data_IF_754339172794
#
_entry.id   IF_754339172794
#
_cell.length_a   1.000
_cell.length_b   1.000
_cell.length_c   1.000
_cell.angle_alpha   90.00
_cell.angle_beta   90.00
_cell.angle_gamma   90.00
#
_symmetry.space_group_name_H-M   'P 1'
#
loop_
_entity.id
_entity.type
_entity.pdbx_description
1 polymer ?
#
# COMPACT_ATOMS: atom_id res chain seq x y z
N UNK A 1 -1.93 11.03 11.61
CA UNK A 1 -3.02 10.33 10.84
C UNK A 1 -4.06 11.50 10.74
N UNK A 2 -4.38 12.33 11.80
CA UNK A 2 -5.32 13.59 11.31
C UNK A 2 -5.25 14.41 10.49
N UNK A 3 -4.14 15.01 10.90
CA UNK A 3 -3.71 16.12 9.62
C UNK A 3 -4.11 15.91 8.28
N UNK A 4 -3.16 14.50 7.97
CA UNK A 4 -3.09 14.00 6.63
C UNK A 4 -4.56 13.94 6.11
N UNK A 5 -5.36 13.40 6.89
CA UNK A 5 -6.95 13.40 6.26
C UNK A 5 -7.87 14.66 6.22
N UNK A 6 -7.42 15.19 7.32
CA UNK A 6 -8.28 16.43 7.48
C UNK A 6 -7.67 17.99 6.93
N UNK A 7 -6.63 17.92 6.22
CA UNK A 7 -5.97 19.04 6.20
C UNK A 7 -5.56 18.55 4.33
N UNK A 8 -4.20 17.61 4.33
CA UNK A 8 -3.66 17.94 3.06
C UNK A 8 -4.35 16.88 2.48
N UNK A 9 -5.01 15.97 2.64
CA UNK A 9 -5.79 15.09 1.06
C UNK A 9 -7.40 16.15 0.78
N UNK A 10 -7.97 16.84 1.76
CA UNK A 10 -8.82 17.62 1.16
C UNK A 10 -8.04 18.65 -0.14
N UNK A 11 -7.09 19.54 0.95
CA UNK A 11 -6.09 20.13 0.09
C UNK A 11 -5.22 19.79 -1.25
N UNK A 12 -5.02 18.64 -1.24
CA UNK A 12 -4.59 17.98 -2.43
C UNK A 12 -5.71 18.04 -3.58
N UNK A 13 -6.79 17.35 -3.17
CA UNK A 13 -7.93 17.05 -3.82
C UNK A 13 -8.71 18.51 -4.19
N UNK A 14 -8.68 19.37 -3.43
CA UNK A 14 -8.96 21.16 -4.04
C UNK A 14 -8.26 21.29 -5.45
N UNK A 15 -6.83 21.49 -5.18
CA UNK A 15 -5.63 21.38 -6.04
C UNK A 15 -5.89 20.89 -7.57
N UNK A 16 -6.32 19.75 -7.10
CA UNK A 16 -6.44 18.60 -8.57
C UNK A 16 -7.13 18.85 -9.01
N UNK A 17 -8.61 19.42 -8.37
CA UNK A 17 -9.80 20.31 -9.45
C UNK A 17 -9.13 21.50 -9.98
N UNK A 18 -9.05 22.12 -9.48
CA UNK A 18 -8.43 23.57 -9.23
C UNK A 18 -7.50 23.62 -11.37
N UNK A 19 -6.61 22.84 -10.94
CA UNK A 19 -5.40 22.70 -11.72
C UNK A 19 -5.92 21.92 -13.16
N UNK A 20 -7.15 20.76 -13.19
CA UNK A 20 -7.57 20.06 -14.31
C UNK A 20 -9.12 20.21 -14.63
N UNK A 21 -9.51 21.63 -14.19
CA UNK A 21 -10.56 21.77 -14.07
C UNK A 21 -12.04 20.81 -14.04
N UNK A 22 -11.41 20.08 -13.32
CA UNK A 22 -12.31 18.77 -12.91
C UNK A 22 -13.33 18.54 -12.10
N UNK A 23 -14.75 18.09 -12.27
CA UNK A 23 -15.49 18.50 -10.71
C UNK A 23 -15.63 16.85 -10.39
N UNK A 24 -15.24 15.91 -10.32
CA UNK A 24 -15.08 14.59 -10.02
C UNK A 24 -14.44 14.78 -8.74
N UNK A 25 -14.43 13.67 -7.76
CA UNK A 25 -13.11 13.58 -6.80
C UNK A 25 -11.98 12.87 -7.56
N UNK A 26 -10.93 13.45 -7.63
CA UNK A 26 -9.39 13.01 -7.85
C UNK A 26 -9.34 11.64 -6.71
N UNK A 27 -9.06 10.64 -7.68
CA UNK A 27 -8.34 9.41 -7.31
C UNK A 27 -7.13 9.63 -6.40
N UNK A 28 -6.88 9.29 -5.51
CA UNK A 28 -5.52 9.13 -4.84
C UNK A 28 -4.95 7.82 -4.64
N UNK A 29 -3.63 8.06 -5.51
CA UNK A 29 -2.41 7.12 -5.02
C UNK A 29 -1.62 6.95 -3.82
N UNK A 30 -1.74 6.09 -2.91
CA UNK A 30 -0.74 5.83 -1.53
C UNK A 30 0.26 5.81 -2.50
N UNK A 31 1.63 6.14 -2.08
CA UNK A 31 3.20 5.73 -2.60
C UNK A 31 4.49 5.90 -1.79
N UNK A 32 4.92 4.61 -1.83
CA UNK A 32 6.22 4.78 -1.01
C UNK A 32 7.15 3.79 -0.57
N UNK A 33 8.08 3.92 -0.64
CA UNK A 33 9.25 2.63 -0.66
C UNK A 33 10.10 2.63 0.87
N UNK A 34 10.43 1.14 1.00
CA UNK A 34 10.74 1.60 2.14
C UNK A 34 10.06 1.55 3.50
N UNK A 35 9.73 2.45 4.41
CA UNK A 35 8.92 2.81 5.72
C UNK A 35 8.09 3.80 4.77
N UNK A 36 8.34 4.52 4.26
CA UNK A 36 7.14 5.27 2.81
C UNK A 36 6.32 3.90 2.58
N UNK A 37 6.57 2.91 2.30
CA UNK A 37 6.11 2.13 1.92
C UNK A 37 4.83 1.18 2.82
N UNK A 38 5.45 1.15 3.90
CA UNK A 38 4.38 0.75 5.28
C UNK A 38 3.47 1.98 5.62
N UNK A 39 3.67 3.55 5.33
CA UNK A 39 2.84 4.51 5.53
C UNK A 39 1.77 4.47 4.48
N UNK A 40 2.11 4.09 3.17
CA UNK A 40 1.11 3.97 1.97
C UNK A 40 0.29 2.88 2.12
N UNK A 41 0.62 2.02 2.72
CA UNK A 41 -0.40 0.39 2.90
C UNK A 41 -0.96 0.82 4.14
N UNK A 42 -0.58 1.68 5.36
CA UNK A 42 -1.55 1.58 5.93
C UNK A 42 -2.02 2.64 6.08
N UNK A 43 -2.33 3.84 5.14
CA UNK A 43 -3.41 4.66 4.37
C UNK A 43 -4.48 3.95 3.57
N UNK A 44 -3.66 3.46 2.81
CA UNK A 44 -4.90 2.73 1.61
C UNK A 44 -5.29 2.03 2.49
N UNK A 45 -4.78 1.11 3.27
CA UNK A 45 -5.50 -0.19 3.98
C UNK A 45 -6.41 0.20 4.39
N UNK A 46 -6.38 1.08 5.10
CA UNK A 46 -7.19 2.16 6.69
C UNK A 46 -8.54 3.02 5.61
N UNK A 47 -8.30 3.72 4.79
CA UNK A 47 -9.36 4.49 4.07
C UNK A 47 -8.99 4.29 2.41
N UNK A 48 -9.74 3.22 1.94
CA UNK A 48 -9.65 3.04 0.68
C UNK A 48 -10.56 3.58 0.34
N UNK A 49 -11.63 4.41 0.74
CA UNK A 49 -13.14 5.38 0.38
C UNK A 49 -12.17 6.75 0.19
N UNK A 50 -10.76 6.94 0.58
CA UNK A 50 -9.96 7.98 -0.24
C UNK A 50 -8.67 7.92 -1.06
N UNK A 51 -8.60 6.67 -0.70
CA UNK A 51 -7.23 6.48 -1.81
C UNK A 51 -7.44 5.23 -2.77
N UNK A 52 -7.58 5.10 -3.58
CA UNK A 52 -8.38 3.92 -5.45
C UNK A 52 -6.75 3.83 -5.46
N UNK A 53 -5.96 3.65 -4.90
CA UNK A 53 -4.35 3.04 -5.53
C UNK A 53 -3.53 2.65 -4.66
N UNK A 54 -2.71 2.25 -5.02
CA UNK A 54 -1.35 1.49 -3.79
C UNK A 54 -0.22 1.29 -4.42
N UNK A 55 0.68 2.22 -4.65
CA UNK A 55 2.53 1.61 -4.77
C UNK A 55 3.25 1.17 -3.52
N UNK A 56 3.44 0.01 -3.26
CA UNK A 56 4.18 0.17 -1.47
C UNK A 56 5.52 -0.65 -2.21
N UNK A 57 6.46 -0.39 -2.46
CA UNK A 57 8.25 -0.88 -2.67
C UNK A 57 8.73 -1.28 -1.52
N UNK A 58 9.03 -2.50 -1.03
CA UNK A 58 10.18 -2.65 -0.10
C UNK A 58 9.87 -2.81 1.13
N UNK A 59 8.47 -2.79 1.12
CA UNK A 59 8.04 -2.14 2.90
C UNK A 59 7.94 -3.34 3.83
N UNK A 60 8.18 -2.96 5.27
CA UNK A 60 8.32 -4.23 6.13
C UNK A 60 6.86 -3.86 7.05
N UNK A 61 5.53 -4.49 6.88
CA UNK A 61 4.39 -4.37 7.13
C UNK A 61 3.86 -5.15 8.55
N UNK A 62 4.92 -5.53 9.13
CA UNK A 62 4.88 -6.13 10.89
C UNK A 62 5.90 -5.27 11.75
N UNK A 63 5.08 -4.88 12.86
CA UNK A 63 5.78 -4.51 13.81
C UNK A 63 6.32 -5.08 14.94
N UNK A 64 6.40 -6.27 14.49
CA UNK A 64 7.67 -7.78 15.33
C UNK A 64 8.60 -7.19 14.81
N UNK A 65 9.30 -6.36 13.24
CA UNK A 65 10.64 -6.26 13.17
C UNK A 65 11.22 -4.99 14.08
N UNK A 66 10.70 -4.45 14.43
CA UNK A 66 10.92 -3.31 15.18
C UNK A 66 10.79 -3.34 16.94
N UNK A 67 9.79 -3.91 17.10
CA UNK A 67 9.24 -3.94 18.83
C UNK A 67 9.00 -5.32 19.10
N UNK A 68 9.80 -6.38 18.73
CA UNK A 68 9.59 -8.08 19.10
C UNK A 68 8.37 -8.33 19.23
N UNK A 69 8.12 -8.48 20.10
CA UNK A 69 6.84 -9.40 21.17
C UNK A 69 6.09 -8.03 21.61
N UNK A 70 6.51 -6.84 21.77
CA UNK A 70 5.34 -5.40 22.25
C UNK A 70 4.07 -4.87 21.05
N UNK A 71 3.02 -5.33 21.81
CA UNK A 71 2.17 -5.06 21.25
C UNK A 71 1.18 -4.23 22.20
N UNK A 72 1.25 -2.84 21.78
CA UNK A 72 -0.06 -2.07 22.06
C UNK A 72 -1.06 -1.56 21.44
N UNK A 73 -2.42 -0.49 21.30
CA UNK A 73 -3.29 -0.31 20.34
C UNK A 73 -2.63 0.49 19.09
N UNK A 74 -1.54 1.18 19.44
CA UNK A 74 -0.86 2.48 18.65
C UNK A 74 0.08 1.36 17.53
N UNK A 75 0.88 0.42 18.48
CA UNK A 75 1.56 -0.41 17.22
C UNK A 75 1.02 -1.05 16.82
N UNK A 76 -0.34 -2.22 16.80
CA UNK A 76 -1.44 -2.87 16.56
C UNK A 76 -2.19 -1.67 15.21
N UNK A 77 -2.93 -0.85 15.71
CA UNK A 77 -2.61 0.16 14.29
C UNK A 77 -2.03 0.42 13.14
N UNK A 78 -0.72 0.36 13.48
CA UNK A 78 0.50 0.77 12.51
C UNK A 78 1.26 -1.18 11.77
N UNK A 79 0.71 -2.34 12.30
CA UNK A 79 1.01 -2.90 11.73
C UNK A 79 -0.15 -3.67 11.32
N UNK A 80 0.00 -3.48 9.16
CA UNK A 80 -0.60 -3.96 8.29
C UNK A 80 -1.13 -6.09 8.48
N UNK A 81 0.42 -6.56 8.97
CA UNK A 81 0.35 -8.37 8.86
C UNK A 81 -1.01 -8.53 10.28
N UNK A 82 -0.83 -7.33 11.08
CA UNK A 82 -1.03 -7.93 12.43
C UNK A 82 -3.13 -7.85 12.45
N UNK A 83 -3.51 -6.37 11.89
CA UNK A 83 -4.32 -5.71 11.85
C UNK A 83 -5.38 -6.55 10.43
N UNK A 84 -4.85 -6.67 9.61
CA UNK A 84 -5.27 -7.30 8.15
C UNK A 84 -5.57 -8.34 8.88
N UNK A 85 -4.83 -9.32 9.42
CA UNK A 85 -5.28 -10.91 9.75
C UNK A 85 -6.30 -10.64 10.77
N UNK A 86 -7.11 -10.10 11.01
CA UNK A 86 -7.90 -10.35 12.36
C UNK A 86 -9.20 -9.20 11.46
N UNK A 87 -8.84 -8.79 10.07
CA UNK A 87 -10.12 -8.07 9.50
C UNK A 87 -11.08 -9.13 8.92
N UNK A 88 -12.40 -8.30 9.69
CA UNK A 88 -13.35 -9.37 8.94
C UNK A 88 -13.78 -9.51 7.45
N UNK A 89 -13.77 -11.14 7.23
CA UNK A 89 -14.03 -11.41 5.79
C UNK A 89 -15.61 -11.01 5.04
N UNK A 90 -16.27 -10.18 5.77
CA UNK A 90 -17.42 -9.63 4.95
C UNK A 90 -17.66 -8.10 4.99
N UNK A 91 -16.65 -7.28 5.26
CA UNK A 91 -16.01 -6.35 5.70
C UNK A 91 -15.91 -5.11 4.13
N UNK A 92 -16.84 -4.49 3.93
CA UNK A 92 -17.37 -3.36 3.27
C UNK A 92 -16.16 -3.06 2.11
N UNK A 93 -15.26 -2.90 2.87
CA UNK A 93 -13.77 -2.48 2.11
C UNK A 93 -13.22 -3.43 1.20
N UNK A 94 -13.43 -5.00 1.23
CA UNK A 94 -13.02 -6.06 0.38
C UNK A 94 -13.64 -5.91 -0.70
N UNK A 95 -14.87 -5.45 -1.25
CA UNK A 95 -15.08 -4.97 -3.00
C UNK A 95 -14.15 -3.59 -3.15
N UNK A 96 -14.68 -2.98 -2.29
CA UNK A 96 -13.54 -1.66 -2.42
C UNK A 96 -11.86 -2.06 -3.44
N UNK A 97 -11.69 -2.52 -2.13
CA UNK A 97 -10.07 -3.29 -2.57
C UNK A 97 -10.01 -3.51 -3.86
N UNK A 98 -11.21 -4.70 -4.14
CA UNK A 98 -11.03 -5.68 -5.17
C UNK A 98 -11.53 -4.72 -6.33
N UNK A 99 -12.05 -3.44 -6.64
CA UNK A 99 -12.26 -2.90 -7.36
C UNK A 99 -11.21 -1.96 -8.05
N UNK A 100 -10.12 -1.53 -7.24
CA UNK A 100 -9.22 -0.39 -7.07
C UNK A 100 -7.69 -1.00 -7.95
N UNK A 101 -6.61 -0.22 -8.35
CA UNK A 101 -5.59 -0.86 -8.69
C UNK A 101 -4.35 -1.01 -7.44
N UNK A 102 -3.89 -1.77 -7.00
CA UNK A 102 -3.00 -1.99 -5.66
C UNK A 102 -2.15 -2.48 -5.72
N UNK A 103 -0.76 -2.16 -5.88
CA UNK A 103 0.49 -3.01 -5.81
C UNK A 103 0.91 -3.01 -4.50
N UNK A 104 1.91 -4.20 -4.10
CA UNK A 104 2.95 -3.99 -2.99
C UNK A 104 3.81 -5.08 -3.62
N UNK A 105 5.34 -4.69 -3.57
CA UNK A 105 6.22 -5.19 -4.18
C UNK A 105 7.24 -5.37 -3.45
N UNK A 106 8.43 -6.05 -3.59
CA UNK A 106 9.52 -6.50 -2.80
C UNK A 106 10.33 -7.25 -3.38
N UNK A 107 11.82 -6.96 -3.40
CA UNK A 107 13.08 -7.32 -4.13
C UNK A 107 13.30 -8.75 -3.20
N UNK A 108 14.30 -9.64 -3.25
CA UNK A 108 15.17 -10.97 -2.56
C UNK A 108 16.17 -10.53 -2.20
N UNK A 109 17.17 -9.52 -2.72
CA UNK A 109 18.13 -9.48 -2.62
C UNK A 109 18.73 -8.64 -1.15
N UNK A 110 19.97 -7.94 -1.60
CA UNK A 110 20.53 -6.84 -0.20
C UNK A 110 20.01 -6.28 0.69
N UNK A 111 19.35 -6.21 1.26
CA UNK A 111 19.13 -5.66 2.76
C UNK A 111 17.36 -5.80 2.20
N UNK A 112 17.00 -6.60 1.33
CA UNK A 112 15.32 -6.88 1.03
C UNK A 112 14.97 -7.91 2.24
N UNK A 113 13.74 -7.70 2.89
CA UNK A 113 13.04 -8.24 3.99
C UNK A 113 11.55 -9.05 3.23
N UNK A 114 11.47 -10.04 2.44
CA UNK A 114 9.78 -10.53 1.78
C UNK A 114 8.87 -10.88 2.79
N UNK A 115 9.53 -11.34 4.49
CA UNK A 115 8.93 -12.50 4.87
C UNK A 115 6.95 -11.71 5.37
N UNK A 116 7.35 -10.21 5.85
CA UNK A 116 6.26 -9.58 5.88
C UNK A 116 5.11 -9.11 4.37
N UNK A 117 5.57 -9.38 3.71
CA UNK A 117 4.90 -8.95 2.45
C UNK A 117 4.22 -10.35 1.89
N UNK A 118 4.71 -11.31 2.16
CA UNK A 118 4.59 -12.97 2.18
C UNK A 118 3.21 -13.07 2.65
N UNK A 119 3.39 -12.60 3.89
CA UNK A 119 2.39 -12.87 5.47
C UNK A 119 0.93 -12.06 4.61
N UNK A 120 1.36 -10.73 3.99
CA UNK A 120 0.05 -10.17 3.82
C UNK A 120 -0.19 -10.59 2.59
N UNK A 121 0.43 -11.24 1.60
CA UNK A 121 -0.14 -11.76 0.63
C UNK A 121 -1.15 -12.69 0.95
N UNK A 122 -0.33 -14.18 1.58
CA UNK A 122 -1.70 -15.30 2.18
C UNK A 122 -2.69 -14.92 2.96
N UNK A 123 -2.60 -13.44 3.90
CA UNK A 123 -4.11 -12.47 4.59
C UNK A 123 -4.86 -12.54 3.20
N UNK A 124 -4.32 -11.77 2.52
CA UNK A 124 -4.98 -11.56 0.94
C UNK A 124 -6.46 -12.39 0.81
N UNK A 125 -4.93 -13.20 0.38
CA UNK A 125 -5.64 -14.47 -0.49
C UNK A 125 -6.79 -15.32 0.30
N UNK A 126 -6.45 -15.60 2.01
CA UNK A 126 -7.21 -16.27 2.77
C UNK A 126 -9.25 -15.18 3.01
N UNK A 127 -8.86 -13.78 3.22
CA UNK A 127 -9.58 -12.77 3.60
C UNK A 127 -10.33 -12.47 1.79
N UNK A 128 -10.30 -12.86 0.51
CA UNK A 128 -10.92 -12.64 -0.76
C UNK A 128 -10.16 -11.62 -1.30
N UNK A 129 -9.01 -10.86 -0.78
CA UNK A 129 -8.98 -8.86 -1.24
C UNK A 129 -7.75 -9.61 -2.36
N UNK A 130 -8.07 -9.07 -3.56
CA UNK A 130 -6.97 -9.14 -4.94
C UNK A 130 -6.38 -7.69 -5.02
N UNK A 131 -5.67 -7.92 -4.33
CA UNK A 131 -4.50 -7.25 -4.66
C UNK A 131 -2.86 -7.49 -5.41
N UNK A 132 -2.58 -6.83 -5.89
CA UNK A 132 -1.19 -7.55 -6.83
C UNK A 132 -0.27 -7.17 -5.61
N UNK A 133 0.59 -8.61 -5.47
CA UNK A 133 1.77 -8.97 -4.08
C UNK A 133 2.57 -9.07 -5.24
N UNK A 134 3.73 -8.79 -5.70
CA UNK A 134 4.90 -9.23 -7.06
C UNK A 134 5.46 -9.41 -5.77
N UNK A 135 6.38 -10.67 -6.16
CA UNK A 135 8.30 -10.56 -5.26
C UNK A 135 8.94 -11.56 -6.47
N UNK A 136 10.05 -10.00 -6.64
CA UNK A 136 11.24 -9.81 -7.19
C UNK A 136 12.28 -11.06 -7.06
N UNK A 137 12.77 -10.66 -8.28
CA UNK A 137 14.18 -11.50 -7.99
C UNK A 137 15.49 -11.54 -7.00
N UNK A 138 16.09 -12.26 -6.61
CA UNK A 138 17.34 -12.15 -5.90
C UNK A 138 18.45 -11.15 -6.16
N UNK A 139 18.16 -10.30 -7.11
CA UNK A 139 18.89 -9.31 -7.75
C UNK A 139 18.41 -8.20 -7.03
N UNK A 140 17.06 -7.90 -6.97
CA UNK A 140 16.73 -6.80 -6.63
C UNK A 140 16.85 -6.41 -5.25
N UNK A 141 17.47 -5.17 -5.23
CA UNK A 141 18.22 -4.77 -3.61
C UNK A 141 17.12 -3.88 -3.47
N UNK A 142 17.69 -3.62 -2.00
CA UNK A 142 16.58 -2.43 -1.02
C UNK A 142 17.16 -1.25 -1.71
N UNK A 143 17.08 -0.49 -2.72
CA UNK A 143 17.76 0.94 -3.20
C UNK A 143 16.98 1.50 -4.56
N UNK A 144 17.03 2.57 -4.81
CA UNK A 144 16.74 3.15 -5.60
C UNK A 144 16.78 2.74 -7.16
N UNK A 145 17.58 2.78 -7.51
CA UNK A 145 17.84 2.02 -9.03
C UNK A 145 16.77 1.13 -9.27
N UNK A 146 16.29 -0.14 -8.34
CA UNK A 146 15.57 -0.69 -8.61
C UNK A 146 13.68 -0.61 -7.90
N UNK A 147 13.49 0.57 -7.03
CA UNK A 147 12.25 1.31 -6.76
C UNK A 147 12.36 2.15 -8.26
N UNK A 148 13.08 2.55 -8.91
CA UNK A 148 13.30 3.37 -9.97
C UNK A 148 12.41 2.65 -11.02
N UNK A 149 13.14 0.98 -11.77
CA UNK A 149 12.18 0.27 -12.02
C UNK A 149 10.96 -0.63 -11.70
N UNK A 150 10.97 -0.75 -10.33
CA UNK A 150 9.53 -1.26 -10.03
C UNK A 150 8.36 0.08 -10.40
N UNK A 151 8.74 1.27 -9.92
CA UNK A 151 7.45 2.46 -10.58
C UNK A 151 7.73 2.48 -12.12
N UNK A 152 8.39 2.41 -13.11
CA UNK A 152 8.33 2.70 -14.47
C UNK A 152 7.41 1.10 -14.88
N UNK A 153 7.55 0.41 -13.71
CA UNK A 153 7.24 -1.19 -14.22
C UNK A 153 5.64 -1.12 -14.02
N UNK A 154 5.34 -0.82 -12.54
CA UNK A 154 3.56 -0.60 -12.37
C UNK A 154 2.70 0.37 -12.22
N UNK A 155 3.76 1.55 -12.47
CA UNK A 155 2.59 2.80 -12.65
C UNK A 155 1.62 3.34 -14.44
N UNK A 156 1.87 2.37 -15.36
CA UNK A 156 1.32 2.72 -16.54
C UNK A 156 -0.14 1.71 -16.03
N UNK A 157 0.13 0.07 -15.07
CA UNK A 157 -0.87 -0.24 -15.25
C UNK A 157 -1.93 0.27 -13.59
N UNK A 158 -1.38 0.86 -13.06
CA UNK A 158 -1.89 1.48 -11.98
C UNK A 158 -2.45 3.04 -12.56
N UNK A 159 -2.46 3.16 -13.32
CA UNK A 159 -3.19 4.61 -14.04
C UNK A 159 -3.55 4.00 -15.18
N UNK A 160 -4.27 3.01 -15.37
CA UNK A 160 -4.99 1.92 -16.44
C UNK A 160 -4.44 2.56 -17.68
N UNK A 161 -3.44 2.34 -17.94
CA UNK A 161 -2.98 2.73 -19.40
C UNK A 161 -2.25 1.39 -20.26
N UNK A 162 -2.40 -0.01 -19.14
CA UNK A 162 -1.80 -1.01 -19.25
C UNK A 162 -2.34 -1.92 -18.70
N UNK A 163 -3.02 -3.23 -19.56
CA UNK A 163 -3.73 -4.46 -18.22
C UNK A 163 -2.69 -5.17 -17.72
N UNK A 164 -2.81 -5.86 -16.64
CA UNK A 164 -2.17 -6.47 -15.60
C UNK A 164 -1.64 -7.44 -16.21
#
# INVERSE_FOLDING_TARGET
>A
MNHLFNEIVPFGQHLARVANGWDGHPGLIAFGCSLGALHAANLYLRRPDLFNGLLALSGIYTASYGFGSYMDEVVYRNSPVDYMANFPSDHPYIPLYNSQRAAICVGQGAWELPESTRQLKDIFERKGIHLWVDIWGHDVNHDWPWWYRQVEYFLPWLLGERAA
#
